data_IF_285364529652
#
_entry.id   IF_285364529652
#
_cell.length_a   1.000
_cell.length_b   1.000
_cell.length_c   1.000
_cell.angle_alpha   90.00
_cell.angle_beta   90.00
_cell.angle_gamma   90.00
#
_symmetry.space_group_name_H-M   'P 1'
#
loop_
_entity.id
_entity.type
_entity.pdbx_description
1 polymer ?
#
# COMPACT_ATOMS: atom_id res chain seq x y z
N UNK A 1 12.79 6.48 -2.65
CA UNK A 1 12.26 5.30 -3.02
C UNK A 1 11.16 5.93 -3.48
N UNK A 2 10.72 7.23 -2.50
CA UNK A 2 9.32 7.94 -3.19
C UNK A 2 9.15 8.36 -4.74
N UNK A 3 10.85 8.38 -5.69
CA UNK A 3 10.59 8.97 -7.16
C UNK A 3 10.67 7.44 -7.75
N UNK A 4 10.80 6.64 -7.18
CA UNK A 4 10.59 5.18 -8.09
C UNK A 4 9.62 5.00 -8.49
N UNK A 5 8.00 5.42 -7.82
CA UNK A 5 6.65 4.80 -7.94
C UNK A 5 6.28 5.49 -8.21
N UNK A 6 6.57 7.35 -8.30
CA UNK A 6 5.82 7.76 -8.98
C UNK A 6 4.23 8.37 -8.74
N UNK A 7 4.10 8.32 -7.70
CA UNK A 7 3.02 8.31 -6.73
C UNK A 7 3.20 9.26 -5.04
N UNK A 8 1.74 9.73 -4.83
CA UNK A 8 2.24 10.50 -3.72
C UNK A 8 1.88 9.92 -2.41
N UNK A 9 2.62 9.23 -1.91
CA UNK A 9 3.05 8.60 -0.21
C UNK A 9 2.74 9.25 1.13
N UNK A 10 2.11 10.41 0.93
CA UNK A 10 2.50 11.31 1.60
C UNK A 10 1.24 10.77 2.57
N UNK A 11 0.24 10.44 2.18
CA UNK A 11 -1.03 9.99 2.93
C UNK A 11 -1.23 8.50 3.11
N UNK A 12 -0.18 8.21 2.62
CA UNK A 12 0.19 6.28 3.13
C UNK A 12 0.57 6.42 4.87
N UNK A 13 -0.25 5.53 5.60
CA UNK A 13 -0.02 4.84 7.02
C UNK A 13 0.55 3.77 6.92
N UNK A 14 1.58 3.64 7.37
CA UNK A 14 2.10 1.92 7.80
C UNK A 14 2.22 1.97 9.09
N UNK A 15 1.15 0.56 8.96
CA UNK A 15 0.62 -0.07 10.61
C UNK A 15 1.58 -1.19 10.85
N UNK A 16 2.61 -1.68 11.43
CA UNK A 16 3.47 -2.82 11.67
C UNK A 16 3.38 -3.34 13.27
N UNK A 17 2.19 -2.41 14.11
CA UNK A 17 2.07 -2.95 15.41
C UNK A 17 1.45 -4.34 15.35
N UNK A 18 1.18 -4.51 16.59
CA UNK A 18 0.76 -5.93 17.13
C UNK A 18 -0.64 -5.78 16.66
N UNK A 19 -1.77 -4.89 16.60
CA UNK A 19 -2.70 -4.73 16.08
C UNK A 19 -3.03 -5.27 14.59
N UNK A 20 -1.81 -4.37 13.79
CA UNK A 20 -2.12 -5.14 12.81
C UNK A 20 -1.31 -6.27 12.34
N UNK A 21 -0.95 -6.92 12.94
CA UNK A 21 -0.21 -7.96 12.90
C UNK A 21 -1.51 -9.38 13.28
N UNK A 22 -2.28 -8.65 14.50
CA UNK A 22 -3.89 -9.75 14.43
C UNK A 22 -4.48 -9.63 13.42
N UNK A 23 -4.80 -8.40 12.68
CA UNK A 23 -5.98 -8.36 11.69
C UNK A 23 -5.34 -9.35 10.52
N UNK A 24 -3.51 -8.77 10.21
CA UNK A 24 -3.20 -9.92 8.78
C UNK A 24 -3.11 -11.33 9.20
N UNK A 25 -3.15 -11.54 10.21
CA UNK A 25 -3.33 -12.79 11.03
C UNK A 25 -4.45 -13.52 10.43
N UNK A 26 -5.68 -12.82 10.74
CA UNK A 26 -7.46 -12.93 10.90
C UNK A 26 -7.47 -13.23 9.40
N UNK A 27 -7.04 -12.34 8.47
CA UNK A 27 -6.93 -12.40 7.20
C UNK A 27 -6.36 -13.19 6.45
N UNK A 28 -4.81 -14.46 7.56
CA UNK A 28 -4.34 -15.27 6.69
C UNK A 28 -3.54 -14.36 5.53
N UNK A 29 -3.39 -13.00 5.73
CA UNK A 29 -2.31 -12.52 5.19
C UNK A 29 -1.07 -11.60 5.74
N UNK A 30 0.17 -12.01 4.62
CA UNK A 30 1.13 -11.22 5.37
C UNK A 30 1.63 -9.64 5.22
N UNK A 31 0.64 -9.32 4.43
CA UNK A 31 0.42 -7.60 4.56
C UNK A 31 -1.16 -7.13 4.09
N UNK A 32 -1.58 -6.30 4.14
CA UNK A 32 -3.00 -6.32 3.41
C UNK A 32 -2.77 -4.15 3.32
N UNK A 33 -3.79 -3.64 2.47
CA UNK A 33 -4.16 -2.81 2.09
C UNK A 33 -5.51 -2.15 2.24
N UNK A 34 -6.12 -0.97 3.52
CA UNK A 34 -7.13 -0.88 3.39
C UNK A 34 -7.03 0.78 3.22
N UNK A 35 -7.46 1.44 2.05
CA UNK A 35 -7.75 3.17 1.71
C UNK A 35 -6.16 3.62 1.61
N UNK A 36 -5.84 4.19 2.72
CA UNK A 36 -3.85 4.39 2.24
C UNK A 36 -3.38 3.78 3.55
N UNK A 37 -3.85 3.08 4.00
CA UNK A 37 -3.17 2.30 5.32
C UNK A 37 -2.79 1.25 5.25
N UNK A 38 -1.58 0.54 5.06
CA UNK A 38 -0.97 -0.48 4.74
C UNK A 38 -0.80 -1.20 5.69
N UNK A 39 -1.47 -2.40 6.54
CA UNK A 39 -1.10 -3.46 7.38
C UNK A 39 0.24 -4.46 7.04
N UNK A 40 0.63 -5.01 8.32
CA UNK A 40 2.18 -5.54 8.08
C UNK A 40 1.80 -6.65 9.23
N UNK A 41 1.82 -7.89 9.06
CA UNK A 41 1.94 -8.85 9.98
C UNK A 41 3.38 -8.73 10.55
N UNK A 42 3.25 -9.12 11.87
CA UNK A 42 4.58 -9.32 12.94
C UNK A 42 6.06 -9.81 12.40
N UNK A 43 6.72 -8.94 12.29
CA UNK A 43 8.24 -10.04 11.62
C UNK A 43 8.17 -9.28 10.23
N UNK A 44 7.27 -8.97 9.40
CA UNK A 44 7.16 -8.62 8.13
C UNK A 44 7.26 -7.03 7.34
N UNK A 45 7.24 -6.59 8.45
CA UNK A 45 7.80 -4.76 8.31
C UNK A 45 9.40 -5.23 8.54
N UNK A 46 10.03 -5.16 7.84
CA UNK A 46 11.40 -5.45 7.73
C UNK A 46 11.78 -4.07 6.41
N UNK A 47 12.42 -3.04 6.79
CA UNK A 47 12.96 -1.86 6.08
C UNK A 47 14.79 -2.34 6.02
N UNK A 48 15.05 -3.32 6.45
CA UNK A 48 16.78 -3.32 6.62
C UNK A 48 16.86 -4.60 5.96
N UNK A 49 15.98 -5.40 5.80
CA UNK A 49 15.99 -6.83 4.95
C UNK A 49 15.49 -6.10 3.04
N UNK A 50 16.42 -7.43 2.29
CA UNK A 50 15.96 -6.90 0.83
C UNK A 50 14.97 -7.49 0.63
N UNK A 51 14.27 -8.66 1.20
CA UNK A 51 13.01 -9.09 1.53
C UNK A 51 11.72 -8.16 1.47
N UNK A 52 12.02 -7.56 2.82
CA UNK A 52 10.55 -6.44 3.04
C UNK A 52 10.58 -5.36 2.94
N UNK A 53 11.96 -4.98 2.10
CA UNK A 53 11.72 -3.83 0.89
C UNK A 53 11.25 -4.00 0.14
N UNK A 54 11.22 -5.10 -0.69
CA UNK A 54 10.51 -5.71 -1.90
C UNK A 54 8.90 -5.86 -1.90
N UNK A 55 8.43 -6.94 -0.58
CA UNK A 55 6.92 -6.87 -0.18
C UNK A 55 6.48 -5.43 -0.09
N UNK A 56 7.27 -4.58 1.05
CA UNK A 56 6.92 -3.20 1.06
C UNK A 56 6.60 -2.26 -0.83
N UNK A 57 7.51 -2.60 -1.43
CA UNK A 57 7.68 -2.36 -3.12
C UNK A 57 6.25 -2.94 -3.72
N UNK A 58 6.08 -4.29 -3.54
CA UNK A 58 4.95 -4.82 -3.89
C UNK A 58 3.46 -4.44 -3.66
N UNK A 59 3.36 -3.94 -2.42
CA UNK A 59 2.31 -3.39 -2.09
C UNK A 59 1.57 -1.88 -1.79
N UNK A 60 2.92 -1.51 -2.27
CA UNK A 60 3.00 -0.07 -2.48
C UNK A 60 2.60 -0.11 -4.17
N UNK A 61 3.28 -0.62 -4.93
CA UNK A 61 2.45 -1.10 -6.52
C UNK A 61 0.98 -1.25 -6.48
N UNK A 62 0.23 -1.39 -5.35
CA UNK A 62 -1.02 -2.02 -5.18
C UNK A 62 -1.81 -0.61 -4.55
N UNK A 63 -1.35 -0.24 -3.93
CA UNK A 63 -1.76 1.19 -3.50
C UNK A 63 -2.03 2.28 -4.09
N UNK A 64 -0.80 2.37 -4.85
CA UNK A 64 -1.06 3.43 -6.05
C UNK A 64 -1.90 3.03 -7.32
N UNK A 65 -2.73 1.73 -6.97
CA UNK A 65 -3.33 1.80 -8.66
C UNK A 65 -4.94 1.54 -8.11
N UNK A 66 -4.74 1.63 -6.41
CA UNK A 66 -6.19 1.66 -5.38
C UNK A 66 -6.61 2.96 -5.29
N UNK A 67 -5.44 4.16 -5.04
CA UNK A 67 -5.88 5.42 -4.72
C UNK A 67 -5.88 6.12 -5.94
N UNK A 68 -6.10 6.09 -6.93
CA UNK A 68 -6.25 6.85 -7.83
C UNK A 68 -6.27 6.48 -9.66
N UNK A 69 -7.61 5.72 -9.65
CA UNK A 69 -8.48 5.64 -10.56
C UNK A 69 -9.18 7.46 -10.48
N UNK A 70 -8.18 7.86 -10.77
CA UNK A 70 -8.94 9.34 -10.97
C UNK A 70 -8.87 9.29 -12.73
N UNK A 71 -10.19 8.29 -13.11
CA UNK A 71 -10.68 8.58 -14.72
C UNK A 71 -10.94 9.58 -14.75
N UNK A 72 -10.03 10.66 -15.40
CA UNK A 72 -10.15 12.05 -15.62
C UNK A 72 -11.52 11.62 -17.31
N UNK A 73 -12.78 10.92 -16.71
CA UNK A 73 -13.76 11.11 -17.68
C UNK A 73 -13.44 12.56 -18.18
N UNK A 74 -13.00 12.47 -19.29
CA UNK A 74 -12.56 14.08 -20.41
C UNK A 74 -14.15 14.25 -20.51
N UNK A 75 -15.01 14.51 -19.80
CA UNK A 75 -16.17 15.13 -20.35
C UNK A 75 -16.54 15.85 -21.78
N UNK A 76 -16.03 15.52 -22.79
CA UNK A 76 -16.44 15.53 -24.41
C UNK A 76 -17.90 15.58 -24.43
N UNK A 77 -18.48 16.63 -23.54
CA UNK A 77 -19.76 16.91 -24.56
C UNK A 77 -20.19 16.62 -25.75
N UNK A 78 -21.17 16.26 -25.86
CA UNK A 78 -22.12 16.26 -27.61
C UNK A 78 -21.77 17.64 -28.61
N UNK A 79 -21.11 16.81 -30.34
CA UNK A 79 -22.24 17.62 -31.11
C UNK A 79 -22.54 16.23 -32.05
#
# INVERSE_FOLDING_TARGET
>A
MESSIGADFSGVRIHNNSAAAQLSDNLNAQAFTHGNDIYFNSGKYDTSSSEGKHLLAHELTHTVNKGRAYIVRNRQRLI
#
